data_IF_070592911949
#
_entry.id   IF_070592911949
#
_cell.length_a   1.000
_cell.length_b   1.000
_cell.length_c   1.000
_cell.angle_alpha   90.00
_cell.angle_beta   90.00
_cell.angle_gamma   90.00
#
_symmetry.space_group_name_H-M   'P 1'
#
loop_
_entity.id
_entity.type
_entity.pdbx_description
1 polymer ?
#
# COMPACT_ATOMS: atom_id res chain seq x y z
N UNK A 1 -38.32 -13.88 13.45
CA UNK A 1 -38.63 -13.58 12.33
C UNK A 1 -37.22 -12.77 12.09
N UNK A 2 -36.92 -11.47 13.00
CA UNK A 2 -35.75 -10.53 13.31
C UNK A 2 -33.98 -11.40 12.97
N UNK A 3 -34.55 -12.12 13.50
CA UNK A 3 -33.18 -13.32 14.07
C UNK A 3 -32.51 -14.05 12.65
N UNK A 4 -33.33 -14.21 12.05
CA UNK A 4 -33.03 -14.47 10.42
C UNK A 4 -32.52 -13.69 9.51
N UNK A 5 -32.67 -12.66 9.61
CA UNK A 5 -31.93 -11.06 8.29
C UNK A 5 -30.73 -10.60 8.53
N UNK A 6 -29.96 -10.91 9.93
CA UNK A 6 -28.77 -10.30 10.20
C UNK A 6 -27.62 -11.40 10.03
N UNK A 7 -28.47 -12.61 10.34
CA UNK A 7 -26.99 -13.67 9.60
C UNK A 7 -26.43 -13.56 8.31
N UNK A 8 -27.58 -13.02 7.50
CA UNK A 8 -26.82 -12.60 5.58
C UNK A 8 -26.03 -11.60 5.70
N UNK A 9 -26.11 -10.32 6.94
CA UNK A 9 -25.60 -9.36 6.69
C UNK A 9 -24.42 -8.97 6.80
N UNK A 10 -23.82 -10.25 7.59
CA UNK A 10 -22.55 -10.14 8.19
C UNK A 10 -21.45 -11.03 6.65
N UNK A 11 -22.30 -11.75 5.80
CA UNK A 11 -21.70 -11.98 4.61
C UNK A 11 -21.35 -10.91 3.67
N UNK A 12 -21.97 -9.83 3.47
CA UNK A 12 -22.42 -9.14 2.77
C UNK A 12 -21.42 -7.67 2.65
N UNK A 13 -20.71 -7.70 4.26
CA UNK A 13 -19.86 -6.85 4.38
C UNK A 13 -18.35 -7.50 4.15
N UNK A 14 -18.25 -8.48 3.66
CA UNK A 14 -16.74 -8.60 3.41
C UNK A 14 -16.43 -8.18 2.10
N UNK A 15 -15.21 -7.29 2.31
CA UNK A 15 -14.43 -6.59 0.98
C UNK A 15 -14.58 -7.82 -0.19
N UNK A 16 -15.47 -8.08 -0.95
CA UNK A 16 -15.13 -8.48 -2.17
C UNK A 16 -14.17 -8.10 -3.45
N UNK A 17 -13.11 -7.28 -2.25
CA UNK A 17 -11.84 -6.98 -3.30
C UNK A 17 -10.61 -7.82 -2.84
N UNK A 18 -10.87 -9.40 -2.38
CA UNK A 18 -9.72 -9.77 -2.84
C UNK A 18 -9.36 -9.96 -4.38
N UNK A 19 -8.81 -8.34 -4.76
CA UNK A 19 -8.22 -8.62 -5.91
C UNK A 19 -6.66 -9.71 -5.86
N UNK A 20 -7.12 -10.94 -6.49
CA UNK A 20 -6.35 -11.64 -6.90
C UNK A 20 -5.39 -10.96 -7.95
N UNK A 21 -4.11 -10.29 -7.57
CA UNK A 21 -3.58 -9.65 -8.18
C UNK A 21 -2.24 -10.92 -8.97
N UNK A 22 -2.86 -11.41 -10.06
CA UNK A 22 -2.86 -11.93 -11.33
C UNK A 22 -2.41 -11.36 -11.96
N UNK A 23 -2.20 -10.35 -11.98
CA UNK A 23 -1.49 -9.08 -12.88
C UNK A 23 0.09 -9.23 -13.26
N UNK A 24 0.37 -10.48 -14.20
CA UNK A 24 1.82 -10.91 -14.32
C UNK A 24 2.13 -9.19 -15.08
N UNK A 25 2.75 -8.17 -14.57
CA UNK A 25 3.51 -7.00 -14.50
C UNK A 25 4.02 -6.17 -15.76
N UNK A 26 3.10 -6.32 -16.87
CA UNK A 26 3.56 -5.47 -17.85
C UNK A 26 3.35 -3.93 -17.53
N UNK A 27 4.74 -3.66 -17.74
CA UNK A 27 5.14 -2.07 -17.76
C UNK A 27 3.93 -1.24 -18.12
N UNK A 28 3.24 -0.56 -17.57
CA UNK A 28 1.82 0.66 -18.40
C UNK A 28 2.70 1.90 -18.10
N UNK A 29 1.87 3.07 -19.15
CA UNK A 29 2.00 4.05 -19.03
C UNK A 29 2.27 5.15 -17.74
N UNK A 30 3.20 5.78 -17.30
CA UNK A 30 3.53 6.01 -16.25
C UNK A 30 2.14 7.20 -15.61
N UNK A 31 1.59 7.64 -16.42
CA UNK A 31 0.64 8.97 -17.34
C UNK A 31 1.14 10.30 -17.88
N UNK A 32 0.40 10.64 -18.77
CA UNK A 32 1.30 12.10 -19.82
C UNK A 32 1.19 11.20 -21.23
N UNK A 33 2.04 11.85 -21.61
CA UNK A 33 2.46 11.39 -23.15
C UNK A 33 3.04 10.60 -23.14
N UNK A 34 3.15 8.97 -23.66
CA UNK A 34 3.76 7.77 -23.26
C UNK A 34 4.69 7.84 -24.20
N UNK A 35 4.46 8.42 -25.55
CA UNK A 35 4.88 7.81 -26.59
C UNK A 35 5.40 9.36 -27.75
N UNK A 36 6.41 9.60 -27.76
CA UNK A 36 7.23 10.29 -28.54
C UNK A 36 8.33 9.93 -29.83
N UNK A 37 7.99 11.22 -30.94
CA UNK A 37 9.26 10.74 -32.18
C UNK A 37 10.23 11.60 -32.27
N UNK A 38 10.97 10.89 -32.37
CA UNK A 38 12.10 11.94 -32.66
C UNK A 38 13.06 11.17 -33.80
N UNK A 39 14.06 11.94 -35.20
CA UNK A 39 14.45 11.58 -35.92
C UNK A 39 14.55 10.23 -36.64
N UNK A 40 12.95 9.52 -37.02
CA UNK A 40 12.68 8.62 -37.35
C UNK A 40 12.75 7.64 -36.48
N UNK A 41 12.70 7.67 -35.01
CA UNK A 41 12.83 6.58 -34.51
C UNK A 41 11.18 7.25 -33.27
N UNK A 42 10.39 6.24 -32.44
CA UNK A 42 9.75 6.56 -31.72
C UNK A 42 9.78 5.67 -30.29
N UNK A 43 9.86 6.32 -29.31
CA UNK A 43 9.97 5.80 -27.68
C UNK A 43 9.11 6.20 -27.16
N UNK A 44 8.57 5.13 -26.41
CA UNK A 44 7.32 4.60 -25.81
C UNK A 44 8.13 4.48 -24.49
N UNK A 45 7.68 5.41 -23.05
CA UNK A 45 7.79 5.24 -22.07
C UNK A 45 6.74 4.72 -21.23
N UNK A 46 7.45 3.43 -20.58
CA UNK A 46 6.33 2.54 -19.30
C UNK A 46 7.16 2.32 -17.99
N UNK A 47 6.33 2.28 -16.65
CA UNK A 47 6.75 1.85 -15.66
C UNK A 47 6.00 1.17 -14.89
N UNK A 48 6.82 -0.05 -14.01
CA UNK A 48 6.26 -1.11 -13.23
C UNK A 48 6.63 -0.62 -11.96
N UNK A 49 5.69 -0.31 -10.46
CA UNK A 49 4.87 -0.56 -11.02
C UNK A 49 4.14 0.99 -11.50
N UNK A 50 2.96 1.25 -12.13
CA UNK A 50 1.97 2.17 -12.39
C UNK A 50 1.22 2.61 -11.85
N UNK A 51 0.65 3.64 -11.19
CA UNK A 51 1.55 4.71 -11.64
C UNK A 51 2.57 4.49 -10.27
N UNK A 52 3.92 5.69 -10.53
CA UNK A 52 5.11 5.85 -9.97
C UNK A 52 4.37 6.69 -8.87
N UNK A 53 5.55 6.64 -7.44
CA UNK A 53 4.79 7.01 -6.07
C UNK A 53 6.27 7.01 -5.33
N UNK A 54 6.38 8.18 -4.97
CA UNK A 54 7.25 8.59 -3.69
C UNK A 54 7.46 7.72 -2.79
N UNK A 55 8.56 7.18 -2.52
CA UNK A 55 9.59 6.15 -1.62
C UNK A 55 9.22 4.66 -1.94
N UNK A 56 8.53 4.87 -3.41
CA UNK A 56 9.03 3.26 -3.61
C UNK A 56 9.22 2.98 -5.16
N UNK A 57 10.53 1.91 -5.03
CA UNK A 57 11.17 1.36 -5.67
C UNK A 57 10.38 1.11 -7.02
N UNK A 58 10.01 1.86 -8.50
CA UNK A 58 10.01 1.67 -9.70
C UNK A 58 10.83 1.15 -10.88
N UNK A 59 10.54 0.27 -11.92
CA UNK A 59 11.33 0.08 -12.51
C UNK A 59 11.01 0.93 -14.18
N UNK A 60 11.39 2.12 -14.82
CA UNK A 60 11.35 2.84 -15.94
C UNK A 60 11.69 1.78 -17.55
N UNK A 61 10.97 1.63 -18.26
CA UNK A 61 11.07 1.12 -19.27
C UNK A 61 11.15 2.41 -21.02
N UNK A 62 12.45 2.11 -21.50
CA UNK A 62 12.52 3.20 -22.59
C UNK A 62 12.03 1.93 -23.84
N UNK A 63 10.70 1.66 -24.71
CA UNK A 63 11.11 1.01 -25.98
C UNK A 63 11.24 1.87 -26.97
N UNK A 64 12.00 1.58 -27.94
CA UNK A 64 12.65 1.91 -28.61
C UNK A 64 12.20 1.58 -30.37
N UNK A 65 11.34 2.58 -31.12
CA UNK A 65 11.44 1.22 -32.81
C UNK A 65 11.92 2.38 -33.71
N UNK A 66 11.73 1.66 -34.47
CA UNK A 66 12.37 2.68 -35.87
C UNK A 66 10.98 2.66 -36.36
N UNK A 67 10.46 4.42 -37.04
CA UNK A 67 9.68 4.52 -37.63
C UNK A 67 9.89 5.24 -39.37
N UNK A 68 9.10 4.44 -40.28
CA UNK A 68 8.60 3.47 -40.38
C UNK A 68 9.78 2.31 -39.92
N UNK A 69 9.53 0.67 -40.12
CA UNK A 69 8.07 0.37 -39.99
C UNK A 69 7.90 -0.18 -38.75
N UNK A 70 8.15 0.52 -37.18
CA UNK A 70 7.67 0.06 -36.29
C UNK A 70 8.69 -1.07 -35.33
N UNK A 71 9.89 -1.45 -35.83
CA UNK A 71 10.95 -2.20 -35.84
C UNK A 71 11.42 -1.83 -34.66
N UNK A 72 11.42 -3.17 -33.55
CA UNK A 72 12.52 -2.75 -32.51
C UNK A 72 13.82 -2.20 -32.74
N UNK A 73 14.76 -1.64 -31.61
CA UNK A 73 15.94 -1.75 -31.64
C UNK A 73 16.86 -1.68 -30.43
N UNK A 74 17.40 -3.15 -31.24
CA UNK A 74 18.23 -3.25 -29.91
C UNK A 74 19.64 -2.91 -29.91
N UNK A 75 20.53 -3.41 -28.82
CA UNK A 75 21.64 -3.01 -29.06
C UNK A 75 22.84 -1.62 -29.08
N UNK A 76 21.60 -0.56 -28.50
CA UNK A 76 21.95 0.83 -28.65
C UNK A 76 22.18 1.21 -27.21
N UNK A 77 22.87 2.20 -26.89
CA UNK A 77 23.43 2.55 -26.28
C UNK A 77 22.32 3.96 -25.44
N UNK A 78 21.26 3.70 -24.80
CA UNK A 78 20.33 4.56 -23.80
C UNK A 78 20.79 4.82 -22.69
N UNK A 79 19.98 5.78 -22.03
CA UNK A 79 20.22 6.62 -20.65
C UNK A 79 18.85 7.23 -20.43
N UNK A 80 18.71 6.78 -18.84
CA UNK A 80 17.65 7.40 -18.52
C UNK A 80 17.53 8.12 -17.42
N UNK A 81 16.85 8.98 -16.85
CA UNK A 81 16.98 9.76 -15.57
C UNK A 81 15.48 10.37 -15.30
N UNK A 82 15.05 10.59 -14.31
CA UNK A 82 13.68 11.10 -13.60
C UNK A 82 14.19 11.81 -12.51
N UNK A 83 13.57 13.00 -12.61
CA UNK A 83 14.06 14.50 -11.71
C UNK A 83 12.97 15.01 -11.67
N UNK A 84 12.70 15.37 -10.63
CA UNK A 84 11.77 16.76 -10.15
C UNK A 84 11.24 17.62 -11.48
N UNK A 85 10.32 18.12 -12.08
CA UNK A 85 10.29 19.33 -12.98
C UNK A 85 11.06 20.22 -12.94
N UNK A 86 11.73 20.64 -14.12
CA UNK A 86 12.87 21.77 -13.71
C UNK A 86 14.38 22.02 -13.30
N UNK A 87 14.20 20.52 -12.13
CA UNK A 87 15.87 20.13 -11.74
C UNK A 87 16.87 19.26 -13.13
N UNK A 88 17.74 18.99 -12.52
CA UNK A 88 19.22 18.80 -13.22
C UNK A 88 18.99 17.34 -13.27
N UNK A 89 19.07 16.79 -14.47
CA UNK A 89 18.92 15.38 -15.07
C UNK A 89 20.39 15.21 -14.37
N UNK A 90 20.09 13.45 -13.90
CA UNK A 90 21.53 12.68 -14.12
C UNK A 90 20.74 11.67 -14.54
N UNK A 91 21.19 11.33 -16.30
CA UNK A 91 21.14 10.02 -16.91
C UNK A 91 21.74 8.82 -16.75
N UNK A 92 21.47 7.84 -16.49
CA UNK A 92 21.98 6.53 -16.01
C UNK A 92 21.49 5.18 -16.87
N UNK A 93 22.94 4.47 -17.18
CA UNK A 93 22.90 3.80 -18.13
C UNK A 93 21.53 2.46 -18.35
N UNK A 94 20.66 2.45 -19.24
CA UNK A 94 19.56 1.80 -19.03
C UNK A 94 20.01 0.25 -19.80
N UNK A 95 20.28 -0.90 -19.16
CA UNK A 95 20.59 -1.98 -20.27
C UNK A 95 18.96 -2.29 -21.02
N UNK A 96 19.45 -2.75 -22.17
CA UNK A 96 18.31 -3.65 -22.86
C UNK A 96 17.69 -4.80 -21.89
N UNK A 97 16.08 -5.21 -21.48
CA UNK A 97 16.18 -5.80 -20.90
C UNK A 97 14.85 -6.70 -21.82
N UNK A 98 15.02 -8.31 -21.63
CA UNK A 98 13.96 -8.69 -22.41
C UNK A 98 13.96 -9.08 -23.80
N UNK A 99 15.08 -8.41 -24.47
CA UNK A 99 15.02 -8.05 -26.20
C UNK A 99 13.77 -7.19 -26.43
N UNK A 100 13.98 -6.84 -28.12
CA UNK A 100 13.17 -5.77 -28.80
C UNK A 100 13.31 -4.63 -28.02
N UNK A 101 14.41 -4.01 -28.05
CA UNK A 101 14.50 -2.55 -27.59
C UNK A 101 13.95 -1.81 -26.58
N UNK A 102 14.21 -2.77 -25.42
CA UNK A 102 13.67 -1.90 -24.43
C UNK A 102 14.39 -2.01 -23.35
N UNK A 103 15.22 -0.66 -22.99
CA UNK A 103 16.04 -0.33 -22.08
C UNK A 103 15.71 0.19 -20.45
N UNK A 104 15.94 -0.63 -19.84
CA UNK A 104 15.09 -0.51 -18.40
C UNK A 104 16.21 0.12 -17.18
N UNK A 105 16.10 0.81 -16.54
CA UNK A 105 15.75 1.38 -15.56
C UNK A 105 15.75 1.59 -13.92
N UNK A 106 16.00 0.96 -12.84
CA UNK A 106 15.22 1.10 -11.38
C UNK A 106 15.47 2.43 -11.12
N UNK A 107 14.14 3.06 -10.30
CA UNK A 107 14.22 4.55 -9.79
C UNK A 107 13.64 4.65 -8.85
N UNK A 108 13.88 5.15 -7.78
CA UNK A 108 13.12 5.83 -6.39
C UNK A 108 12.95 6.93 -6.39
N UNK A 109 11.50 7.64 -7.02
CA UNK A 109 11.20 8.85 -6.40
C UNK A 109 11.62 9.58 -4.89
N UNK A 110 11.72 10.31 -4.69
CA UNK A 110 12.34 10.65 -3.15
C UNK A 110 10.74 11.44 -2.81
N UNK A 111 10.55 12.72 -4.12
CA UNK A 111 9.07 13.75 -3.94
C UNK A 111 7.59 13.09 -4.29
N UNK A 112 6.84 13.88 -4.05
CA UNK A 112 5.94 13.52 -4.72
C UNK A 112 5.45 14.61 -5.54
N UNK A 113 4.62 14.99 -6.98
CA UNK A 113 4.46 15.78 -7.74
C UNK A 113 4.95 16.04 -9.04
N UNK A 114 5.03 16.51 -9.53
CA UNK A 114 5.09 16.92 -11.46
C UNK A 114 7.46 16.22 -11.66
N UNK A 115 6.69 15.47 -12.11
CA UNK A 115 8.82 14.87 -12.40
C UNK A 115 8.43 14.65 -13.96
N UNK A 116 9.88 14.85 -14.54
CA UNK A 116 10.38 14.59 -15.66
C UNK A 116 11.37 13.22 -16.38
N UNK A 117 10.57 12.41 -17.12
CA UNK A 117 11.61 11.33 -17.26
C UNK A 117 12.49 11.53 -18.33
N UNK A 118 13.84 11.55 -18.82
CA UNK A 118 14.28 12.14 -19.86
C UNK A 118 14.93 10.72 -20.68
N UNK A 119 15.28 10.20 -21.49
CA UNK A 119 15.55 9.58 -22.68
C UNK A 119 16.60 10.16 -23.22
N UNK A 120 17.99 9.37 -23.07
CA UNK A 120 19.22 9.92 -24.08
C UNK A 120 19.56 8.79 -24.97
N UNK A 121 19.53 8.88 -26.00
CA UNK A 121 19.61 8.09 -27.23
C UNK A 121 20.95 8.14 -27.40
N UNK A 122 22.60 7.95 -27.14
CA UNK A 122 23.86 8.09 -28.11
C UNK A 122 23.86 7.59 -28.35
N UNK A 123 23.65 5.80 -29.13
CA UNK A 123 24.40 5.14 -30.14
C UNK A 123 22.85 4.42 -30.78
N UNK A 124 22.23 4.08 -31.28
CA UNK A 124 21.19 2.87 -32.60
C UNK A 124 21.85 2.65 -33.54
N UNK A 125 21.15 1.21 -33.54
CA UNK A 125 21.35 0.56 -35.22
C UNK A 125 23.39 0.96 -35.21
N UNK A 126 24.25 0.63 -34.54
CA UNK A 126 26.10 1.44 -34.65
C UNK A 126 26.34 2.68 -34.95
N UNK A 127 24.84 3.55 -35.32
CA UNK A 127 25.51 4.75 -35.54
C UNK A 127 24.94 5.42 -33.82
N UNK A 128 26.32 6.32 -33.77
CA UNK A 128 26.17 7.50 -32.91
C UNK A 128 25.41 8.70 -32.68
N UNK A 129 24.99 9.19 -32.06
CA UNK A 129 24.62 10.50 -32.24
C UNK A 129 25.25 12.43 -31.83
N UNK A 130 25.34 13.16 -32.20
CA UNK A 130 26.41 14.03 -31.83
C UNK A 130 25.90 15.46 -32.27
N UNK A 131 24.82 16.00 -31.61
CA UNK A 131 24.98 15.73 -30.37
C UNK A 131 23.59 14.37 -29.84
N UNK A 132 23.50 14.15 -28.61
CA UNK A 132 22.84 13.07 -28.12
C UNK A 132 20.88 13.44 -28.63
N UNK A 133 20.47 12.24 -29.18
CA UNK A 133 18.91 12.42 -28.84
C UNK A 133 18.22 12.61 -27.50
N UNK A 134 17.54 13.67 -27.40
CA UNK A 134 16.60 13.45 -25.63
C UNK A 134 15.07 13.54 -26.05
N UNK A 135 14.47 12.90 -25.31
CA UNK A 135 13.00 13.07 -25.31
C UNK A 135 13.03 12.58 -23.87
N UNK A 136 11.82 13.76 -23.50
CA UNK A 136 11.38 14.17 -22.64
C UNK A 136 9.77 14.13 -21.93
N UNK A 137 9.66 13.66 -21.03
CA UNK A 137 8.21 12.68 -20.83
C UNK A 137 7.89 13.44 -19.75
N UNK A 138 6.43 13.66 -19.52
CA UNK A 138 6.06 14.52 -18.10
C UNK A 138 5.10 13.48 -17.48
N UNK A 139 5.85 12.96 -16.25
CA UNK A 139 4.99 12.25 -15.28
C UNK A 139 4.55 13.21 -14.03
N UNK A 140 3.46 11.86 -13.40
CA UNK A 140 3.14 12.76 -11.93
C UNK A 140 3.65 11.68 -11.15
N UNK A 141 4.43 11.75 -9.86
CA UNK A 141 4.40 10.97 -8.56
C UNK A 141 3.42 10.84 -7.68
N UNK A 142 3.12 10.57 -7.49
CA UNK A 142 1.58 9.94 -6.49
C UNK A 142 2.55 9.49 -4.94
N UNK A 143 1.39 9.34 -4.21
CA UNK A 143 1.45 8.73 -3.10
C UNK A 143 1.47 6.72 -3.15
N UNK A 144 2.57 6.50 -2.84
CA UNK A 144 2.73 5.01 -2.59
C UNK A 144 1.39 4.36 -1.93
N UNK A 145 0.77 3.37 -2.73
CA UNK A 145 -0.10 2.62 -2.26
C UNK A 145 -0.45 2.21 -0.94
N UNK A 146 -0.85 2.69 0.39
CA UNK A 146 -0.59 2.28 1.49
C UNK A 146 -1.14 0.86 1.87
N UNK A 147 -0.58 0.19 2.49
CA UNK A 147 -1.45 -1.08 2.91
C UNK A 147 -2.71 -0.95 4.02
N UNK A 148 -3.67 0.25 3.78
CA UNK A 148 -4.47 0.35 5.04
C UNK A 148 -5.95 -0.48 4.69
N UNK A 149 -6.11 -0.80 3.28
CA UNK A 149 -6.98 -1.48 3.13
C UNK A 149 -6.77 -2.73 4.02
N UNK A 150 -5.74 -3.46 3.75
CA UNK A 150 -5.26 -4.95 4.16
C UNK A 150 -5.41 -4.65 5.73
N UNK A 151 -4.77 -3.77 6.16
CA UNK A 151 -4.84 -3.85 7.80
C UNK A 151 -6.56 -3.82 8.20
N UNK A 152 -7.07 -2.82 7.99
CA UNK A 152 -8.20 -2.66 7.70
C UNK A 152 -9.36 -4.05 7.51
N UNK A 153 -8.68 -4.53 6.74
CA UNK A 153 -9.97 -6.09 6.92
C UNK A 153 -9.10 -6.49 8.08
N UNK A 154 -8.00 -6.89 7.93
CA UNK A 154 -7.65 -8.01 9.15
C UNK A 154 -8.17 -7.37 10.33
N UNK A 155 -8.42 -6.09 11.01
CA UNK A 155 -9.34 -5.48 12.02
C UNK A 155 -10.84 -5.93 12.16
N UNK A 156 -11.53 -5.66 11.26
CA UNK A 156 -13.05 -6.01 10.58
C UNK A 156 -12.65 -7.46 11.14
N UNK A 157 -12.31 -8.65 10.83
CA UNK A 157 -12.23 -9.49 10.58
C UNK A 157 -12.04 -9.98 12.41
N UNK A 158 -10.74 -9.27 12.82
CA UNK A 158 -10.96 -10.21 14.30
C UNK A 158 -11.99 -9.31 15.13
N UNK A 159 -12.45 -8.11 14.79
CA UNK A 159 -13.41 -7.60 15.19
C UNK A 159 -14.67 -8.60 15.41
N UNK A 160 -15.35 -8.87 13.92
CA UNK A 160 -16.08 -9.65 13.77
C UNK A 160 -16.09 -11.32 14.86
N UNK A 161 -15.26 -11.91 14.38
CA UNK A 161 -15.08 -13.26 15.05
C UNK A 161 -14.65 -12.95 16.49
N UNK A 162 -13.97 -11.50 17.58
CA UNK A 162 -14.77 -11.42 18.88
C UNK A 162 -16.06 -11.25 18.76
N UNK A 163 -16.74 -10.43 18.18
CA UNK A 163 -18.07 -10.45 18.61
C UNK A 163 -18.88 -11.40 17.94
N UNK A 164 -18.96 -12.32 17.34
CA UNK A 164 -19.74 -13.44 17.38
C UNK A 164 -19.58 -14.27 18.26
N UNK A 165 -17.74 -14.42 18.91
CA UNK A 165 -17.73 -15.06 20.29
C UNK A 165 -18.62 -14.65 21.52
N UNK A 166 -18.49 -13.37 21.50
CA UNK A 166 -19.27 -12.75 22.79
C UNK A 166 -20.91 -12.98 22.52
N UNK A 167 -21.68 -12.80 21.42
CA UNK A 167 -22.99 -12.76 21.18
C UNK A 167 -23.21 -14.84 21.22
N UNK A 168 -22.05 -15.44 20.92
CA UNK A 168 -22.54 -16.61 21.30
C UNK A 168 -22.69 -17.32 22.74
N UNK A 169 -21.86 -16.55 23.26
CA UNK A 169 -21.94 -16.64 24.86
C UNK A 169 -23.11 -15.54 25.07
N UNK A 170 -23.18 -14.65 24.93
CA UNK A 170 -24.40 -14.32 25.72
C UNK A 170 -25.79 -14.76 25.63
N UNK A 171 -25.94 -15.88 24.32
CA UNK A 171 -27.02 -15.85 24.13
C UNK A 171 -27.24 -17.48 24.45
N UNK A 172 -26.24 -17.99 24.94
CA UNK A 172 -25.99 -19.01 26.21
C UNK A 172 -26.58 -18.71 27.19
N UNK A 173 -26.47 -17.95 27.94
CA UNK A 173 -26.58 -17.24 29.40
C UNK A 173 -27.78 -16.14 29.58
N UNK A 174 -28.92 -16.48 28.70
CA UNK A 174 -30.00 -16.06 29.28
C UNK A 174 -31.02 -16.89 29.74
N UNK A 175 -30.99 -16.34 31.25
CA UNK A 175 -31.85 -16.75 32.27
C UNK A 175 -32.43 -15.34 32.96
N UNK A 176 -33.57 -15.01 33.20
CA UNK A 176 -34.79 -14.01 33.59
C UNK A 176 -33.58 -13.36 34.91
N UNK A 177 -33.89 -12.24 34.75
CA UNK A 177 -33.21 -11.43 35.80
C UNK A 177 -34.03 -10.19 36.46
N UNK A 178 -34.49 -10.37 37.72
CA UNK A 178 -34.95 -9.37 38.92
C UNK A 178 -33.83 -9.38 40.09
N UNK A 179 -32.71 -8.44 40.03
CA UNK A 179 -32.29 -8.01 41.20
C UNK A 179 -31.07 -7.75 40.97
N UNK A 180 -30.61 -6.07 41.60
CA UNK A 180 -29.07 -5.26 41.67
C UNK A 180 -27.99 -6.18 41.19
N UNK A 181 -27.88 -6.54 40.23
CA UNK A 181 -26.93 -7.05 39.66
C UNK A 181 -25.66 -7.26 40.26
N UNK A 182 -25.16 -8.26 42.00
CA UNK A 182 -23.95 -8.39 42.10
C UNK A 182 -23.36 -9.38 40.59
N UNK A 183 -22.72 -8.60 40.41
CA UNK A 183 -21.85 -9.67 38.72
C UNK A 183 -20.71 -10.32 39.47
N UNK A 184 -20.45 -10.53 41.09
CA UNK A 184 -19.48 -11.77 41.72
C UNK A 184 -20.20 -13.00 42.31
N UNK A 185 -21.62 -12.67 42.03
CA UNK A 185 -22.77 -14.11 42.38
C UNK A 185 -22.85 -15.13 41.40
N UNK A 186 -22.45 -14.47 40.34
CA UNK A 186 -22.37 -15.38 38.60
C UNK A 186 -20.95 -16.24 38.86
N UNK A 187 -21.15 -17.47 39.58
CA UNK A 187 -20.06 -18.13 39.66
C UNK A 187 -19.38 -18.22 38.61
N UNK A 188 -19.46 -18.08 37.26
CA UNK A 188 -18.50 -18.36 36.39
C UNK A 188 -17.80 -17.06 35.83
N UNK A 189 -18.50 -15.76 36.08
CA UNK A 189 -18.15 -14.62 35.76
C UNK A 189 -16.90 -14.09 36.88
N UNK A 190 -16.97 -15.01 38.60
CA UNK A 190 -16.43 -15.00 39.52
C UNK A 190 -15.03 -15.58 39.16
N UNK A 191 -15.24 -16.65 38.45
CA UNK A 191 -14.52 -17.71 38.31
C UNK A 191 -13.66 -17.07 37.46
N UNK A 192 -13.88 -16.52 36.46
CA UNK A 192 -13.36 -15.75 34.86
C UNK A 192 -12.64 -14.89 35.63
N UNK A 193 -12.82 -13.72 36.43
CA UNK A 193 -12.16 -12.90 37.20
C UNK A 193 -11.52 -13.00 37.60
N UNK A 194 -11.68 -14.14 38.89
CA UNK A 194 -10.74 -14.53 39.63
C UNK A 194 -9.34 -15.55 39.38
N UNK A 195 -9.69 -15.89 38.15
CA UNK A 195 -8.69 -16.56 37.81
C UNK A 195 -7.36 -16.26 37.53
N UNK A 196 -6.03 -17.05 37.80
CA UNK A 196 -4.69 -16.21 37.93
C UNK A 196 -4.73 -16.64 36.16
N UNK A 197 -5.54 -17.16 35.36
CA UNK A 197 -4.77 -16.70 33.79
C UNK A 197 -5.87 -15.37 33.04
N UNK A 198 -6.51 -14.85 34.30
CA UNK A 198 -7.36 -13.55 33.92
C UNK A 198 -6.30 -12.71 33.09
N UNK A 199 -5.10 -12.44 34.31
CA UNK A 199 -4.61 -11.06 33.85
C UNK A 199 -3.52 -11.28 33.01
N UNK A 200 -2.95 -11.93 33.00
CA UNK A 200 -2.16 -12.76 31.85
C UNK A 200 -3.09 -12.70 29.98
N UNK A 201 -4.22 -13.06 30.28
CA UNK A 201 -5.22 -13.06 29.39
C UNK A 201 -5.64 -11.14 28.76
N UNK A 202 -5.35 -10.51 29.51
CA UNK A 202 -5.65 -9.13 28.91
C UNK A 202 -4.32 -8.38 29.25
N UNK A 203 -3.16 -9.03 29.45
CA UNK A 203 -1.88 -8.47 29.31
C UNK A 203 -1.18 -8.78 28.75
N UNK A 204 -1.45 -10.08 27.98
CA UNK A 204 -0.53 -10.66 26.48
C UNK A 204 -0.91 -9.96 25.35
N UNK A 205 -2.18 -9.74 25.23
CA UNK A 205 -3.00 -8.83 24.43
C UNK A 205 -2.55 -8.14 23.96
N UNK A 206 -2.26 -7.00 25.18
CA UNK A 206 -2.26 -6.04 25.15
C UNK A 206 -0.62 -5.46 24.94
N UNK A 207 0.59 -6.60 25.12
CA UNK A 207 1.50 -6.48 25.38
C UNK A 207 2.19 -6.67 23.76
N UNK A 208 1.20 -7.77 22.79
CA UNK A 208 1.08 -8.16 21.29
C UNK A 208 0.98 -6.94 20.56
N UNK A 209 -0.46 -6.27 21.08
CA UNK A 209 -0.89 -4.88 20.76
C UNK A 209 0.91 -3.69 20.84
N UNK A 210 1.07 -3.58 21.63
CA UNK A 210 2.51 -3.01 21.89
C UNK A 210 3.45 -2.93 21.13
N UNK A 211 4.17 -3.86 21.04
CA UNK A 211 4.92 -5.08 20.38
C UNK A 211 4.49 -4.64 18.71
N UNK A 212 3.56 -4.84 18.15
CA UNK A 212 2.59 -3.88 17.13
C UNK A 212 3.18 -2.69 16.95
N UNK A 213 2.09 -2.01 17.22
CA UNK A 213 2.80 -0.39 17.83
C UNK A 213 3.87 0.27 17.37
N UNK A 214 5.50 -0.52 18.36
CA UNK A 214 6.50 -0.52 18.10
C UNK A 214 7.20 -0.36 16.71
N UNK A 215 6.86 -1.63 16.51
CA UNK A 215 7.37 -2.02 15.21
C UNK A 215 6.80 -1.39 14.09
N UNK A 216 5.80 -0.77 14.24
CA UNK A 216 5.19 0.29 13.57
C UNK A 216 5.73 1.68 13.51
N UNK A 217 6.00 1.91 14.77
CA UNK A 217 7.01 2.97 14.88
C UNK A 217 8.23 3.15 14.32
N UNK A 218 8.83 2.28 14.20
CA UNK A 218 10.35 1.88 13.46
C UNK A 218 9.92 1.29 12.14
N UNK A 219 9.43 0.74 11.50
CA UNK A 219 9.11 0.67 10.16
C UNK A 219 8.37 1.07 8.91
N UNK A 220 7.40 1.99 9.86
CA UNK A 220 6.38 3.08 8.68
C UNK A 220 7.11 4.35 8.61
N UNK A 221 6.31 5.22 7.73
CA UNK A 221 6.55 6.34 7.32
C UNK A 221 6.86 7.32 8.77
N UNK A 222 8.25 7.73 9.00
CA UNK A 222 8.87 8.81 9.67
C UNK A 222 8.17 10.09 9.77
N UNK A 223 6.88 10.25 9.17
CA UNK A 223 5.80 11.66 9.31
C UNK A 223 4.66 11.42 10.35
N UNK A 224 4.21 12.03 11.74
CA UNK A 224 3.89 11.59 12.68
C UNK A 224 1.87 12.17 12.23
N UNK A 225 1.95 12.74 10.73
CA UNK A 225 0.54 12.95 10.64
C UNK A 225 0.01 11.73 9.87
N UNK A 226 1.32 10.67 9.22
CA UNK A 226 0.85 9.52 8.16
C UNK A 226 0.73 8.37 8.77
N UNK A 227 2.14 8.05 10.12
CA UNK A 227 2.35 7.28 10.99
C UNK A 227 1.51 6.59 11.31
N UNK A 228 1.34 5.26 11.11
CA UNK A 228 0.33 4.26 11.76
C UNK A 228 0.53 4.29 13.28
N UNK A 229 1.65 4.19 13.73
CA UNK A 229 2.27 3.90 15.33
C UNK A 229 1.41 4.96 15.88
N UNK A 230 1.89 6.10 15.45
CA UNK A 230 1.00 7.80 15.99
C UNK A 230 -0.44 7.34 15.73
N UNK A 231 -1.12 7.43 15.06
CA UNK A 231 -2.70 7.39 14.94
C UNK A 231 -2.84 6.22 15.90
N UNK A 232 -2.78 5.25 15.78
CA UNK A 232 -3.17 4.01 16.73
C UNK A 232 -2.57 4.35 18.14
N UNK A 233 -1.45 4.77 18.66
CA UNK A 233 -1.34 5.51 19.99
C UNK A 233 -2.34 6.86 20.18
N UNK A 234 -3.04 7.24 19.18
CA UNK A 234 -3.83 8.37 19.73
C UNK A 234 -5.39 8.07 19.98
N UNK A 235 -5.60 7.10 18.49
CA UNK A 235 -6.80 6.60 19.15
C UNK A 235 -7.42 6.00 20.35
N UNK A 236 -6.09 4.64 20.47
CA UNK A 236 -6.33 4.09 21.68
C UNK A 236 -6.31 4.93 23.42
N UNK A 237 -5.39 5.94 23.30
CA UNK A 237 -5.78 7.34 24.11
C UNK A 237 -6.26 7.43 24.12
N UNK A 238 -7.27 8.45 23.37
CA UNK A 238 -8.89 8.79 23.35
C UNK A 238 -10.04 8.25 23.87
N UNK A 239 -9.60 6.43 22.95
CA UNK A 239 -10.79 5.90 23.86
C UNK A 239 -10.53 5.28 25.15
N UNK A 240 -9.89 5.55 25.83
CA UNK A 240 -8.95 5.03 27.29
C UNK A 240 -9.87 6.66 27.65
N UNK A 241 -9.41 7.33 27.75
CA UNK A 241 -10.26 8.59 28.00
C UNK A 241 -11.46 8.46 28.13
N UNK A 242 -11.83 8.30 27.01
CA UNK A 242 -13.60 8.48 27.21
C UNK A 242 -14.20 7.52 28.00
N UNK A 243 -13.48 6.04 27.79
CA UNK A 243 -14.15 4.83 28.68
C UNK A 243 -14.35 5.10 29.60
N UNK A 244 -12.82 5.93 30.51
CA UNK A 244 -12.93 6.51 31.70
C UNK A 244 -14.00 7.38 32.43
N UNK A 245 -14.16 8.34 31.68
CA UNK A 245 -15.25 9.46 32.14
C UNK A 245 -16.11 8.81 31.94
N UNK A 246 -16.74 7.94 31.06
CA UNK A 246 -17.75 7.07 31.52
C UNK A 246 -18.06 6.49 32.64
N UNK A 247 -16.99 5.75 32.80
CA UNK A 247 -17.09 4.60 33.92
C UNK A 247 -17.22 5.02 35.35
N UNK A 248 -16.57 6.72 35.54
CA UNK A 248 -16.29 7.30 36.89
C UNK A 248 -17.40 8.49 36.91
N UNK A 249 -17.85 8.58 35.56
CA UNK A 249 -18.96 9.66 35.90
C UNK A 249 -19.72 9.14 36.22
#
# INVERSE_FOLDING_TARGET
MIARLLGGAVILLLPLAAWAHGEHGSAKPPGGTAVVTVQGYEVELLSSPAPLAAGQESQLVAKVFKNPPLAPVSGGRVLISLAPAGAPHHPRPAPEVTWAGSYTVAVTPERRGAHQVRVVLEELEGRRFEPPLLVDFRVGVGQAPGNAATVWSLVALLGGVAALAVYAVAVRSREPREAALNLLEISWLRKLLTSPAFQPALQVPLLFLMVIVVLLGFFDIQDGAVNLATKLTWTIWWAGIIFTFFLVG
#
